data_IF_248326586845
#
_entry.id   IF_248326586845
#
_cell.length_a   1.000
_cell.length_b   1.000
_cell.length_c   1.000
_cell.angle_alpha   90.00
_cell.angle_beta   90.00
_cell.angle_gamma   90.00
#
_symmetry.space_group_name_H-M   'P 1'
#
loop_
_entity.id
_entity.type
_entity.pdbx_description
1 polymer ?
#
# COMPACT_ATOMS: atom_id res chain seq x y z
N UNK A 1 -41.45 -56.30 49.56
CA UNK A 1 -42.63 -55.46 50.47
C UNK A 1 -41.77 -54.30 49.87
N UNK A 2 -42.12 -52.86 49.96
CA UNK A 2 -43.40 -52.42 49.41
C UNK A 2 -43.06 -51.49 47.74
N UNK A 3 -44.03 -51.18 46.75
CA UNK A 3 -44.63 -50.30 46.00
C UNK A 3 -44.62 -48.95 46.48
N UNK A 4 -43.83 -48.14 45.48
CA UNK A 4 -44.67 -46.80 45.22
C UNK A 4 -44.51 -46.41 43.93
N UNK A 5 -45.68 -45.78 43.51
CA UNK A 5 -46.40 -45.50 42.36
C UNK A 5 -45.90 -44.03 42.10
N UNK A 6 -45.85 -44.30 40.38
CA UNK A 6 -46.08 -43.06 40.01
C UNK A 6 -46.14 -41.34 40.14
N UNK A 7 -45.54 -40.32 39.97
CA UNK A 7 -46.51 -38.97 39.20
C UNK A 7 -45.06 -38.83 38.21
N UNK A 8 -45.53 -38.61 37.03
CA UNK A 8 -45.05 -37.76 35.53
C UNK A 8 -45.13 -36.64 35.43
N UNK A 9 -44.54 -35.87 35.23
CA UNK A 9 -44.36 -34.75 34.42
C UNK A 9 -43.20 -34.43 33.01
N UNK A 10 -44.10 -34.28 32.03
CA UNK A 10 -43.40 -33.91 30.72
C UNK A 10 -42.41 -32.92 30.97
N UNK A 11 -41.28 -32.86 31.41
CA UNK A 11 -40.61 -31.82 31.13
C UNK A 11 -40.33 -31.47 29.70
N UNK A 12 -41.06 -30.77 28.93
CA UNK A 12 -40.80 -30.42 27.27
C UNK A 12 -40.04 -29.39 27.39
N UNK A 13 -38.88 -29.78 26.92
CA UNK A 13 -37.52 -29.19 26.66
C UNK A 13 -37.52 -28.57 25.27
N UNK A 14 -38.64 -27.29 25.06
CA UNK A 14 -37.82 -26.59 23.76
C UNK A 14 -36.50 -26.79 23.19
N UNK A 15 -36.40 -27.38 22.07
CA UNK A 15 -35.37 -26.89 21.26
C UNK A 15 -35.99 -25.71 20.70
N UNK A 16 -34.85 -24.23 21.39
CA UNK A 16 -34.60 -23.07 20.77
C UNK A 16 -33.68 -23.20 19.36
N UNK A 17 -34.13 -23.53 18.44
CA UNK A 17 -32.80 -23.90 17.21
C UNK A 17 -33.36 -22.36 16.89
N UNK A 18 -32.73 -21.20 17.44
CA UNK A 18 -32.45 -19.95 16.68
C UNK A 18 -31.12 -19.73 15.76
N UNK A 19 -31.60 -20.33 14.37
CA UNK A 19 -30.82 -19.66 13.82
C UNK A 19 -31.71 -19.27 12.55
N UNK A 20 -32.32 -18.01 13.08
CA UNK A 20 -32.88 -17.12 11.92
C UNK A 20 -31.41 -16.84 10.86
N UNK A 21 -31.56 -16.99 9.69
CA UNK A 21 -30.80 -16.87 8.69
C UNK A 21 -30.17 -15.14 8.65
N UNK A 22 -29.22 -14.73 9.23
CA UNK A 22 -29.31 -13.10 8.85
C UNK A 22 -29.14 -12.66 7.71
N UNK A 23 -28.93 -13.41 7.05
CA UNK A 23 -28.56 -12.73 5.42
C UNK A 23 -30.17 -13.02 4.87
N UNK A 24 -30.69 -12.08 3.75
CA UNK A 24 -31.81 -12.60 2.98
C UNK A 24 -31.05 -13.99 1.83
N UNK A 25 -29.88 -13.68 1.42
CA UNK A 25 -29.81 -14.62 0.36
C UNK A 25 -28.11 -15.01 0.27
N UNK A 26 -27.95 -16.02 0.47
CA UNK A 26 -26.26 -16.34 0.90
C UNK A 26 -25.77 -16.35 -0.97
N UNK A 27 -24.61 -15.82 -0.97
CA UNK A 27 -24.10 -15.25 -2.33
C UNK A 27 -24.16 -16.93 -2.84
N UNK A 28 -24.12 -16.47 -3.68
CA UNK A 28 -24.38 -18.00 -4.96
C UNK A 28 -23.73 -17.42 -6.18
N UNK A 29 -22.53 -18.18 -6.87
CA UNK A 29 -21.96 -18.00 -7.69
C UNK A 29 -21.64 -19.61 -8.98
N UNK A 30 -22.08 -19.29 -10.18
CA UNK A 30 -21.34 -20.67 -11.01
C UNK A 30 -20.86 -19.82 -12.05
N UNK A 31 -19.74 -20.43 -12.04
CA UNK A 31 -18.60 -19.82 -13.78
C UNK A 31 -18.52 -20.72 -14.46
N UNK A 32 -19.27 -20.30 -15.87
CA UNK A 32 -18.49 -21.41 -16.81
C UNK A 32 -17.86 -20.41 -17.75
N UNK A 33 -17.06 -21.10 -19.20
CA UNK A 33 -16.82 -20.45 -20.30
C UNK A 33 -17.37 -20.50 -21.51
N UNK A 34 -17.47 -19.03 -22.30
CA UNK A 34 -17.45 -19.69 -23.85
C UNK A 34 -16.15 -20.35 -24.65
N UNK A 35 -16.67 -21.82 -24.96
CA UNK A 35 -15.55 -22.22 -25.51
C UNK A 35 -15.88 -21.69 -27.48
N UNK A 36 -14.83 -21.46 -27.92
CA UNK A 36 -14.57 -21.29 -29.84
C UNK A 36 -13.59 -22.05 -30.04
N UNK A 37 -12.96 -21.79 -31.38
CA UNK A 37 -11.82 -22.22 -31.82
C UNK A 37 -10.50 -21.58 -31.03
N UNK A 38 -10.32 -20.67 -30.04
CA UNK A 38 -9.37 -20.24 -29.54
C UNK A 38 -9.51 -20.61 -27.75
N UNK A 39 -10.44 -20.69 -27.79
CA UNK A 39 -10.76 -21.47 -26.29
C UNK A 39 -11.41 -22.71 -26.00
N UNK A 40 -10.70 -23.58 -25.39
CA UNK A 40 -10.96 -25.22 -25.27
C UNK A 40 -10.91 -25.50 -23.54
N UNK A 41 -12.39 -26.58 -23.21
CA UNK A 41 -12.10 -26.36 -22.07
C UNK A 41 -12.45 -28.05 -21.82
N UNK A 42 -11.29 -28.79 -20.73
CA UNK A 42 -11.14 -29.94 -20.53
C UNK A 42 -11.10 -30.51 -19.15
N UNK A 43 -11.87 -30.72 -18.44
CA UNK A 43 -12.46 -31.07 -17.56
C UNK A 43 -12.18 -29.60 -16.77
N UNK A 44 -11.26 -29.32 -15.52
CA UNK A 44 -10.95 -28.09 -15.17
C UNK A 44 -10.09 -27.56 -15.86
N UNK A 45 -9.84 -27.63 -16.57
CA UNK A 45 -8.62 -26.88 -17.22
C UNK A 45 -9.37 -26.16 -18.45
N UNK A 46 -8.56 -24.79 -18.66
CA UNK A 46 -9.54 -24.27 -19.96
C UNK A 46 -8.23 -23.50 -20.54
N UNK A 47 -8.05 -24.00 -21.66
CA UNK A 47 -6.98 -23.29 -23.04
C UNK A 47 -7.51 -22.27 -23.58
N UNK A 48 -6.34 -21.07 -23.72
CA UNK A 48 -6.63 -20.35 -24.11
C UNK A 48 -5.86 -19.68 -25.14
N UNK A 49 -6.28 -19.36 -26.09
CA UNK A 49 -4.85 -18.81 -27.62
C UNK A 49 -4.69 -17.52 -26.95
N UNK A 50 -3.61 -17.07 -26.92
CA UNK A 50 -2.68 -15.81 -26.54
C UNK A 50 -3.69 -14.51 -26.73
N UNK A 51 -3.95 -13.72 -26.35
CA UNK A 51 -4.83 -12.10 -27.04
C UNK A 51 -5.87 -12.38 -27.52
N UNK A 52 -7.06 -13.52 -27.37
CA UNK A 52 -7.87 -13.73 -27.40
C UNK A 52 -8.80 -13.24 -26.41
N UNK A 53 -9.68 -13.68 -26.55
CA UNK A 53 -10.91 -13.01 -25.61
C UNK A 53 -11.54 -14.46 -24.89
N UNK A 54 -11.29 -14.77 -23.26
CA UNK A 54 -11.81 -15.32 -22.92
C UNK A 54 -13.13 -15.21 -21.99
N UNK A 55 -14.35 -15.63 -22.23
CA UNK A 55 -15.73 -14.96 -22.34
C UNK A 55 -16.35 -16.29 -20.84
N UNK A 56 -16.37 -15.27 -20.07
CA UNK A 56 -17.11 -16.02 -18.35
C UNK A 56 -18.23 -15.67 -18.56
N UNK A 57 -18.80 -17.00 -18.36
CA UNK A 57 -20.76 -16.94 -18.06
C UNK A 57 -20.79 -17.10 -16.51
N UNK A 58 -21.37 -16.17 -15.87
CA UNK A 58 -21.98 -15.86 -14.67
C UNK A 58 -23.20 -16.14 -14.29
N UNK A 59 -23.59 -17.01 -13.54
CA UNK A 59 -25.02 -17.63 -12.93
C UNK A 59 -25.12 -17.10 -11.36
N UNK A 60 -26.38 -16.81 -10.85
CA UNK A 60 -26.18 -16.60 -9.29
C UNK A 60 -26.56 -15.35 -9.11
N UNK A 61 -26.73 -15.19 -7.88
CA UNK A 61 -27.21 -13.45 -7.27
C UNK A 61 -26.59 -12.80 -6.86
N UNK A 62 -25.12 -12.70 -6.53
CA UNK A 62 -24.48 -12.00 -6.16
C UNK A 62 -24.24 -10.64 -5.38
N UNK A 63 -24.50 -9.60 -4.65
CA UNK A 63 -24.35 -8.32 -4.43
C UNK A 63 -23.03 -7.51 -5.33
N UNK A 64 -21.49 -8.58 -5.11
CA UNK A 64 -20.61 -8.09 -5.20
C UNK A 64 -19.78 -9.36 -6.19
N UNK A 65 -19.17 -8.86 -7.27
CA UNK A 65 -17.96 -9.61 -7.63
C UNK A 65 -17.14 -9.28 -8.16
N UNK A 66 -15.39 -9.84 -7.05
CA UNK A 66 -14.26 -9.21 -7.63
C UNK A 66 -13.80 -10.67 -8.19
N UNK A 67 -12.96 -10.05 -9.15
CA UNK A 67 -12.34 -10.91 -10.45
C UNK A 67 -10.66 -10.77 -10.12
N UNK A 68 -9.91 -11.91 -9.99
CA UNK A 68 -8.67 -12.40 -9.99
C UNK A 68 -8.01 -12.89 -11.02
N UNK A 69 -7.24 -12.40 -11.69
CA UNK A 69 -6.53 -12.94 -12.85
C UNK A 69 -6.06 -14.13 -12.92
N UNK A 70 -4.80 -13.63 -11.81
CA UNK A 70 -3.89 -15.16 -11.40
C UNK A 70 -2.77 -14.41 -12.37
N UNK A 71 -2.83 -13.77 -12.91
CA UNK A 71 -1.73 -12.69 -13.39
C UNK A 71 -0.44 -12.34 -12.14
N UNK A 72 0.77 -11.42 -12.28
CA UNK A 72 1.27 -11.12 -11.50
C UNK A 72 0.56 -9.86 -10.87
N UNK A 73 0.52 -8.94 -9.45
CA UNK A 73 -0.28 -8.71 -9.00
C UNK A 73 -1.57 -8.54 -8.80
N UNK A 74 -2.01 -10.02 -9.29
CA UNK A 74 -3.74 -9.82 -9.79
C UNK A 74 -4.14 -11.70 -9.16
N UNK A 75 -3.18 -12.51 -8.29
CA UNK A 75 -3.01 -13.31 -7.51
C UNK A 75 -3.78 -13.86 -6.67
N UNK A 76 -5.28 -14.42 -6.43
CA UNK A 76 -6.49 -14.12 -5.37
C UNK A 76 -5.64 -15.03 -3.93
N UNK A 77 -4.17 -15.87 -3.99
CA UNK A 77 -3.63 -16.31 -3.20
C UNK A 77 -2.46 -15.28 -2.34
N UNK A 78 -2.37 -14.05 -2.69
CA UNK A 78 -1.75 -13.30 -2.28
C UNK A 78 -2.47 -11.90 -1.75
N UNK A 79 -3.77 -12.15 -1.96
CA UNK A 79 -4.70 -10.60 -1.43
C UNK A 79 -4.87 -10.60 0.01
N UNK A 80 -3.76 -11.12 0.96
CA UNK A 80 -3.92 -10.61 2.25
C UNK A 80 -2.38 -10.41 2.80
N UNK A 81 -1.29 -10.93 1.58
CA UNK A 81 -0.10 -11.15 1.66
C UNK A 81 0.30 -9.58 1.93
N UNK A 82 1.06 -9.32 3.56
CA UNK A 82 2.05 -8.12 3.81
C UNK A 82 3.51 -8.96 3.92
N UNK A 83 3.90 -9.58 3.76
CA UNK A 83 5.60 -9.97 3.95
C UNK A 83 5.40 -11.35 3.06
N UNK A 84 6.78 -11.19 1.79
CA UNK A 84 7.42 -11.96 1.41
C UNK A 84 7.95 -12.92 2.08
N UNK A 85 8.41 -14.59 2.02
CA UNK A 85 9.11 -15.59 2.88
C UNK A 85 10.60 -14.96 2.45
N UNK A 86 11.53 -14.82 3.37
CA UNK A 86 12.64 -14.87 3.03
C UNK A 86 13.46 -15.26 2.74
N UNK A 87 12.96 -16.97 2.58
CA UNK A 87 13.71 -18.02 1.72
C UNK A 87 13.58 -17.55 -0.21
N UNK A 88 12.38 -16.72 -0.25
CA UNK A 88 12.12 -16.91 -1.80
C UNK A 88 12.88 -15.53 -2.37
N UNK A 89 13.21 -14.86 -1.36
CA UNK A 89 14.22 -13.28 -1.93
C UNK A 89 15.35 -13.53 -2.31
N UNK A 90 15.72 -12.62 -3.42
CA UNK A 90 17.02 -13.15 -3.80
C UNK A 90 17.84 -11.62 -3.38
N UNK A 91 17.41 -10.41 -3.49
CA UNK A 91 17.85 -9.41 -2.88
C UNK A 91 16.79 -8.38 -3.07
N UNK A 92 16.85 -7.21 -2.35
CA UNK A 92 15.92 -6.24 -1.77
C UNK A 92 16.63 -4.70 -2.28
N UNK A 93 16.00 -3.64 -2.80
CA UNK A 93 16.58 -2.51 -2.98
C UNK A 93 15.26 -1.65 -2.46
N UNK A 94 16.01 -0.39 -2.06
CA UNK A 94 14.82 0.99 -2.14
C UNK A 94 15.57 1.64 -2.99
N UNK A 95 15.02 1.83 -3.97
CA UNK A 95 15.04 2.89 -5.14
C UNK A 95 14.10 4.29 -4.92
N UNK A 96 14.73 5.22 -5.15
CA UNK A 96 14.10 6.33 -5.12
C UNK A 96 14.93 7.81 -6.37
N UNK A 97 14.13 8.67 -6.25
CA UNK A 97 15.48 9.77 -7.34
C UNK A 97 14.84 11.00 -6.42
N UNK A 98 16.05 11.95 -6.22
CA UNK A 98 15.68 13.29 -5.40
C UNK A 98 16.08 14.51 -6.66
N UNK A 99 15.00 15.53 -6.53
CA UNK A 99 15.55 16.86 -7.02
C UNK A 99 15.02 17.92 -6.36
N UNK A 100 15.57 18.99 -6.52
CA UNK A 100 14.98 20.62 -5.88
C UNK A 100 14.97 20.97 -6.76
N UNK A 101 13.40 21.78 -6.50
CA UNK A 101 12.66 23.00 -7.26
C UNK A 101 13.04 24.64 -6.39
N UNK A 102 13.18 25.60 -7.14
CA UNK A 102 13.62 27.03 -7.05
C UNK A 102 14.53 27.21 -5.46
N UNK A 103 15.30 28.39 -5.36
CA UNK A 103 16.10 28.38 -4.85
C UNK A 103 17.43 28.92 -5.11
N UNK A 104 18.16 28.44 -4.75
CA UNK A 104 19.92 28.71 -5.42
C UNK A 104 21.00 27.58 -5.15
N UNK A 105 22.22 27.31 -5.42
CA UNK A 105 23.14 26.53 -4.92
C UNK A 105 23.28 26.46 -3.35
N UNK A 106 23.88 28.23 -2.69
CA UNK A 106 23.59 28.18 -1.37
C UNK A 106 22.55 28.23 -0.56
N UNK A 107 21.19 28.22 -0.71
CA UNK A 107 19.83 27.60 -0.12
C UNK A 107 19.91 26.67 -0.44
N UNK A 108 20.00 25.54 -1.29
CA UNK A 108 20.06 24.16 -1.34
C UNK A 108 21.50 23.29 -0.45
N UNK A 109 22.26 23.91 -0.23
CA UNK A 109 23.19 23.32 0.31
C UNK A 109 22.70 22.87 1.90
N UNK A 110 23.35 21.51 2.13
CA UNK A 110 22.81 20.78 3.34
C UNK A 110 21.61 20.78 3.47
N UNK A 111 20.69 21.39 2.58
CA UNK A 111 19.58 21.15 3.05
C UNK A 111 18.68 19.80 3.35
N UNK A 112 18.91 18.70 2.94
CA UNK A 112 18.48 17.29 3.19
C UNK A 112 19.25 16.15 3.55
N UNK A 113 19.15 15.39 4.41
CA UNK A 113 19.43 14.61 5.08
C UNK A 113 18.59 13.24 5.08
N UNK A 114 18.92 11.98 4.71
CA UNK A 114 18.44 10.90 4.58
C UNK A 114 18.71 10.21 5.28
N UNK A 115 17.88 8.96 6.41
CA UNK A 115 18.39 8.35 7.20
C UNK A 115 18.05 6.77 7.53
N UNK A 116 18.60 6.02 7.85
CA UNK A 116 18.06 4.59 8.37
C UNK A 116 18.30 4.21 9.68
N UNK A 117 17.31 3.40 10.53
CA UNK A 117 17.77 2.69 11.95
C UNK A 117 17.00 1.66 11.97
N UNK A 118 17.67 0.54 12.34
CA UNK A 118 17.01 -0.91 12.80
C UNK A 118 16.82 -0.77 14.00
N UNK A 119 17.03 0.04 15.22
CA UNK A 119 17.32 0.40 16.28
C UNK A 119 16.15 1.67 16.58
N UNK A 120 15.64 2.45 15.91
CA UNK A 120 15.00 3.48 16.32
C UNK A 120 13.39 2.47 16.70
N UNK A 121 12.72 3.43 18.07
CA UNK A 121 11.76 2.47 18.24
C UNK A 121 10.39 3.52 17.68
N UNK A 122 10.74 4.13 16.46
CA UNK A 122 9.21 5.34 16.07
C UNK A 122 8.91 5.84 16.99
N UNK A 123 7.79 7.00 16.43
CA UNK A 123 7.14 8.02 17.55
C UNK A 123 5.86 7.57 17.82
N UNK A 124 5.58 8.30 18.89
CA UNK A 124 4.06 7.91 19.76
C UNK A 124 3.13 8.65 18.84
N UNK A 125 3.35 10.11 18.49
CA UNK A 125 2.30 10.42 17.96
C UNK A 125 1.37 11.44 18.56
N UNK A 126 1.50 11.15 19.51
CA UNK A 126 0.66 11.72 20.83
C UNK A 126 1.33 13.09 21.63
N UNK A 127 2.46 13.15 21.72
CA UNK A 127 3.40 13.95 22.66
C UNK A 127 4.30 14.72 21.84
N UNK A 128 4.24 15.74 21.42
CA UNK A 128 4.93 16.23 19.42
C UNK A 128 6.56 16.53 20.65
N UNK A 129 6.55 16.70 21.87
CA UNK A 129 7.86 17.23 22.52
C UNK A 129 8.61 15.87 22.58
N UNK A 130 8.22 15.04 23.46
CA UNK A 130 8.96 13.53 23.71
C UNK A 130 9.50 13.44 21.98
N UNK A 131 8.24 13.10 20.73
CA UNK A 131 8.91 12.92 19.62
C UNK A 131 9.86 13.85 19.05
N UNK A 132 10.03 14.92 19.07
CA UNK A 132 10.99 16.26 18.75
C UNK A 132 11.89 15.68 19.30
N UNK A 133 12.41 15.94 20.11
CA UNK A 133 13.69 15.39 21.24
C UNK A 133 14.24 14.02 20.89
N UNK A 134 13.17 13.07 20.53
CA UNK A 134 13.38 11.79 20.27
C UNK A 134 13.91 11.67 18.96
N UNK A 135 13.20 12.12 17.91
CA UNK A 135 14.32 12.31 16.39
C UNK A 135 15.16 13.66 16.28
N UNK A 136 15.34 14.02 16.21
CA UNK A 136 16.39 15.23 16.31
C UNK A 136 17.42 14.23 17.18
N UNK A 137 17.27 13.77 18.07
CA UNK A 137 18.51 13.38 19.22
C UNK A 137 19.05 11.99 18.75
N UNK A 138 18.50 11.34 18.25
CA UNK A 138 18.49 9.99 17.81
C UNK A 138 20.27 10.03 16.95
N UNK A 139 21.14 8.96 17.06
CA UNK A 139 22.02 8.43 16.58
C UNK A 139 21.78 7.60 15.30
N UNK A 140 21.10 8.65 14.46
CA UNK A 140 20.91 8.21 12.96
C UNK A 140 22.29 7.62 11.99
N UNK A 141 21.87 6.44 11.19
CA UNK A 141 22.69 6.32 10.00
C UNK A 141 22.45 6.63 8.98
N UNK A 142 23.78 7.25 8.11
CA UNK A 142 22.84 7.74 6.51
C UNK A 142 22.70 6.61 5.72
N UNK A 143 21.19 7.53 5.53
CA UNK A 143 20.57 6.11 4.19
C UNK A 143 21.35 6.12 3.35
N UNK A 144 21.65 7.65 2.37
CA UNK A 144 22.69 7.90 1.60
C UNK A 144 23.66 8.91 1.76
N UNK A 145 24.91 8.55 1.31
CA UNK A 145 25.80 9.64 2.09
C UNK A 145 25.17 11.14 1.69
N UNK A 146 25.30 11.84 2.44
CA UNK A 146 24.57 13.10 2.51
C UNK A 146 25.86 14.44 0.79
N UNK A 147 26.73 13.95 0.76
CA UNK A 147 27.44 14.46 0.09
C UNK A 147 27.06 14.15 -1.63
N UNK A 148 26.41 13.12 -1.31
CA UNK A 148 25.45 12.80 -3.06
C UNK A 148 24.00 13.10 -3.42
N UNK A 149 23.32 13.74 -2.31
CA UNK A 149 22.00 14.69 -2.25
C UNK A 149 22.58 15.83 -3.13
N UNK A 150 21.37 16.40 -3.94
CA UNK A 150 21.14 17.73 -5.24
C UNK A 150 22.22 18.16 -4.17
N UNK A 151 23.15 19.45 -4.60
CA UNK A 151 23.51 20.58 -4.17
C UNK A 151 22.97 21.93 -4.60
N UNK A 152 22.07 21.82 -5.58
CA UNK A 152 21.44 22.71 -6.38
C UNK A 152 20.01 22.63 -6.95
N UNK A 153 18.91 23.31 -7.34
CA UNK A 153 17.98 23.05 -7.94
C UNK A 153 18.27 23.01 -9.48
N UNK A 154 17.36 21.87 -9.88
CA UNK A 154 17.36 21.10 -11.06
C UNK A 154 15.36 20.96 -11.62
N UNK A 155 15.36 20.34 -12.29
CA UNK A 155 13.44 19.57 -12.76
C UNK A 155 13.87 18.11 -13.03
N UNK A 156 12.68 17.51 -12.94
CA UNK A 156 12.30 16.17 -12.65
C UNK A 156 13.04 15.59 -13.70
N UNK A 157 13.60 16.13 -14.84
CA UNK A 157 14.61 15.22 -15.75
C UNK A 157 16.00 15.10 -15.31
N UNK A 158 16.20 15.86 -14.18
CA UNK A 158 17.84 16.08 -13.55
C UNK A 158 17.62 15.32 -12.42
N UNK A 159 16.40 14.27 -12.30
CA UNK A 159 16.49 13.96 -10.64
C UNK A 159 18.09 12.91 -10.60
N UNK A 160 18.56 13.03 -9.33
CA UNK A 160 19.40 12.18 -9.17
C UNK A 160 19.03 10.58 -8.66
N UNK A 161 19.13 9.56 -9.15
CA UNK A 161 18.49 8.52 -8.79
C UNK A 161 19.65 8.04 -7.67
N UNK A 162 18.74 6.91 -6.89
CA UNK A 162 19.61 6.28 -5.92
C UNK A 162 19.01 4.38 -5.69
N UNK A 163 19.83 3.76 -5.68
CA UNK A 163 19.38 2.26 -4.83
C UNK A 163 20.30 2.40 -3.47
N UNK A 164 19.72 1.80 -3.07
CA UNK A 164 20.12 1.34 -1.63
C UNK A 164 19.83 -0.65 -1.34
N UNK A 165 21.35 -1.01 -1.15
CA UNK A 165 20.79 -2.42 -0.71
C UNK A 165 20.43 -2.76 0.38
N UNK A 166 18.70 -3.12 0.77
CA UNK A 166 17.96 -3.75 1.44
C UNK A 166 18.14 -5.18 1.98
N UNK A 167 18.88 -5.87 1.27
CA UNK A 167 19.23 -7.15 1.37
C UNK A 167 19.47 -7.48 2.92
N UNK A 168 20.48 -6.86 3.34
CA UNK A 168 20.62 -7.22 4.52
C UNK A 168 20.15 -6.86 6.23
N UNK A 169 18.80 -5.61 5.87
CA UNK A 169 17.42 -6.01 6.32
C UNK A 169 16.78 -6.37 6.32
N UNK A 170 16.81 -7.96 5.53
CA UNK A 170 15.47 -8.76 5.64
C UNK A 170 15.02 -9.48 6.50
N UNK A 171 13.39 -9.23 7.41
CA UNK A 171 13.47 -9.71 8.38
C UNK A 171 13.40 -8.99 9.47
N UNK A 172 14.18 -7.92 9.56
CA UNK A 172 14.34 -6.62 10.30
C UNK A 172 13.18 -5.87 9.99
N UNK A 173 12.53 -5.12 11.66
CA UNK A 173 12.22 -3.67 11.49
C UNK A 173 12.75 -2.84 11.39
N UNK A 174 12.80 -1.76 10.50
CA UNK A 174 13.73 -0.27 10.04
C UNK A 174 12.79 0.87 10.06
N UNK A 175 13.48 2.11 10.56
CA UNK A 175 12.73 2.97 10.32
C UNK A 175 13.67 4.19 9.00
N UNK A 176 13.33 4.67 8.22
CA UNK A 176 13.76 5.36 7.09
C UNK A 176 13.27 6.87 7.55
N UNK A 177 14.42 8.10 7.90
CA UNK A 177 13.26 9.11 8.25
C UNK A 177 14.58 10.79 6.75
N UNK A 178 13.70 11.40 6.55
CA UNK A 178 14.36 12.03 5.96
C UNK A 178 14.60 13.80 6.82
N UNK A 179 14.95 14.59 7.02
CA UNK A 179 15.52 15.79 7.64
C UNK A 179 15.49 16.63 6.54
N UNK A 180 14.64 18.14 6.81
CA UNK A 180 15.19 19.18 5.78
C UNK A 180 15.41 20.01 6.56
N UNK A 181 16.59 20.67 6.59
CA UNK A 181 17.30 22.00 7.59
C UNK A 181 17.92 22.93 6.63
N UNK A 182 16.87 23.75 5.90
CA UNK A 182 17.82 25.09 5.38
C UNK A 182 18.74 25.81 6.18
N UNK A 183 19.63 26.17 6.16
CA UNK A 183 20.37 27.44 7.02
C UNK A 183 20.95 28.98 6.24
N UNK A 184 19.84 28.66 5.19
CA UNK A 184 19.61 30.15 4.47
C UNK A 184 18.82 30.24 4.00
N UNK A 185 18.07 31.46 3.90
CA UNK A 185 16.81 31.91 3.37
C UNK A 185 17.08 33.01 2.42
N UNK A 186 18.48 33.79 2.06
CA UNK A 186 18.79 34.92 0.78
C UNK A 186 18.05 34.51 -0.28
N UNK A 187 17.72 33.08 -0.79
CA UNK A 187 16.60 33.01 -2.00
C UNK A 187 15.63 32.15 -1.17
N UNK A 188 14.91 31.48 -2.45
CA UNK A 188 14.06 30.73 -2.08
C UNK A 188 14.73 29.41 -1.38
N UNK A 189 13.99 28.86 0.02
CA UNK A 189 14.19 27.98 0.82
C UNK A 189 13.99 26.62 -0.18
N UNK A 190 14.53 25.58 -0.95
CA UNK A 190 13.75 24.71 -2.19
C UNK A 190 13.29 23.99 -1.51
N UNK A 191 11.87 23.15 -2.77
CA UNK A 191 11.16 22.73 -2.48
C UNK A 191 12.30 21.41 -2.65
N UNK A 192 11.92 19.85 -2.20
CA UNK A 192 12.67 18.73 -2.28
C UNK A 192 11.57 17.37 -2.58
N UNK A 193 11.85 17.31 -3.65
CA UNK A 193 10.72 16.46 -4.34
C UNK A 193 11.39 15.09 -4.72
N UNK A 194 10.90 14.00 -3.78
CA UNK A 194 11.04 12.16 -3.94
C UNK A 194 10.45 11.92 -5.36
N UNK A 195 10.71 11.28 -5.91
CA UNK A 195 10.21 10.44 -6.83
C UNK A 195 10.27 8.72 -6.75
N UNK A 196 9.34 8.35 -7.13
CA UNK A 196 8.96 6.61 -7.37
C UNK A 196 9.79 5.94 -5.69
N UNK A 197 10.06 6.53 -4.37
CA UNK A 197 10.41 5.70 -3.70
C UNK A 197 9.55 4.44 -3.22
N UNK A 198 10.59 3.32 -3.52
CA UNK A 198 10.09 1.94 -3.15
C UNK A 198 11.21 1.02 -2.72
N UNK A 199 10.49 0.28 -1.76
CA UNK A 199 11.34 -1.52 -2.04
C UNK A 199 10.92 -2.29 -2.67
N UNK A 200 12.00 -2.82 -3.62
CA UNK A 200 11.70 -3.68 -4.67
C UNK A 200 12.62 -5.09 -4.13
N UNK A 201 11.90 -6.40 -4.18
CA UNK A 201 12.17 -7.69 -3.98
C UNK A 201 11.92 -8.40 -5.18
N UNK A 202 13.37 -8.70 -5.64
CA UNK A 202 13.22 -10.01 -6.36
C UNK A 202 13.72 -10.98 -5.75
N UNK A 203 12.80 -11.70 -6.71
CA UNK A 203 12.15 -13.09 -6.14
C UNK A 203 13.19 -14.39 -6.37
N UNK A 204 12.93 -15.56 -6.44
CA UNK A 204 13.82 -16.41 -7.07
C UNK A 204 13.53 -17.34 -8.31
N UNK A 205 11.88 -16.91 -8.50
CA UNK A 205 11.27 -16.74 -9.72
C UNK A 205 11.26 -16.17 -11.09
N UNK A 206 12.19 -15.02 -10.18
CA UNK A 206 12.11 -14.08 -11.37
C UNK A 206 11.12 -12.84 -11.03
N UNK A 207 10.13 -13.35 -10.49
CA UNK A 207 9.14 -11.79 -10.17
C UNK A 207 9.70 -10.83 -8.98
N UNK A 208 8.89 -9.73 -9.31
CA UNK A 208 9.29 -8.69 -8.59
C UNK A 208 7.90 -8.20 -7.53
N UNK A 209 8.20 -8.02 -6.44
CA UNK A 209 7.10 -7.34 -5.38
C UNK A 209 7.70 -5.73 -4.64
N UNK A 210 7.10 -5.69 -5.01
CA UNK A 210 7.41 -3.39 -4.90
C UNK A 210 6.05 -3.17 -3.60
N UNK A 211 6.73 -2.22 -2.52
CA UNK A 211 6.36 -1.82 -1.32
C UNK A 211 6.73 -0.35 -2.04
N UNK A 212 5.71 0.45 -1.98
CA UNK A 212 5.80 1.79 -2.71
C UNK A 212 5.53 3.38 -1.21
N UNK A 213 6.18 4.28 -1.10
CA UNK A 213 6.48 4.98 -0.01
C UNK A 213 5.17 4.94 0.85
N UNK A 214 3.84 4.93 0.06
CA UNK A 214 2.57 4.83 0.98
C UNK A 214 2.42 4.07 2.18
N UNK A 215 3.21 2.70 1.77
CA UNK A 215 3.23 1.20 2.57
C UNK A 215 4.50 2.01 3.92
N UNK A 216 5.27 3.00 3.95
CA UNK A 216 5.89 3.51 5.42
C UNK A 216 5.48 4.53 6.00
N UNK A 217 4.09 4.41 5.87
CA UNK A 217 3.12 5.69 6.75
C UNK A 217 3.97 6.76 7.18
N UNK A 218 4.78 7.44 6.50
CA UNK A 218 5.21 8.67 6.88
C UNK A 218 4.79 9.36 7.35
N UNK A 219 5.15 10.14 8.62
CA UNK A 219 4.76 10.75 9.35
C UNK A 219 5.95 12.22 9.66
N UNK A 220 5.22 13.21 9.43
CA UNK A 220 5.88 14.43 9.41
C UNK A 220 6.02 14.98 11.02
N UNK A 221 7.34 15.17 10.85
CA UNK A 221 7.63 16.67 12.46
C UNK A 221 8.15 17.64 12.28
N UNK A 222 6.89 19.06 12.03
CA UNK A 222 7.59 20.02 12.06
C UNK A 222 7.54 20.59 13.19
N UNK A 223 9.31 20.83 13.45
CA UNK A 223 9.76 21.28 14.18
C UNK A 223 9.11 22.99 14.51
N UNK A 224 8.61 23.51 13.49
CA UNK A 224 8.27 24.78 13.43
C UNK A 224 6.71 25.23 13.70
N UNK A 225 6.36 23.90 13.99
CA UNK A 225 4.60 23.87 14.35
C UNK A 225 4.29 25.01 15.27
N UNK A 226 4.47 25.34 16.63
CA UNK A 226 4.39 26.73 17.79
C UNK A 226 4.79 27.73 16.54
N UNK A 227 5.46 28.09 16.23
CA UNK A 227 6.01 29.69 15.69
C UNK A 227 5.03 30.49 15.16
N UNK A 228 3.78 29.69 15.01
CA UNK A 228 2.55 30.48 14.10
C UNK A 228 3.18 31.28 12.84
N UNK A 229 4.26 30.75 11.65
CA UNK A 229 4.48 31.21 10.85
C UNK A 229 3.28 31.63 9.83
N UNK A 230 3.31 32.79 9.35
CA UNK A 230 2.25 33.47 8.23
C UNK A 230 2.46 32.63 7.28
N UNK A 231 3.16 31.97 6.81
CA UNK A 231 3.05 31.52 5.21
C UNK A 231 2.74 29.77 5.36
N UNK A 232 2.29 29.49 6.93
CA UNK A 232 1.69 28.36 7.04
C UNK A 232 0.30 28.72 7.60
N UNK A 233 0.33 29.63 7.69
CA UNK A 233 -1.45 29.63 8.29
C UNK A 233 -2.91 29.02 7.89
N UNK A 234 -2.46 28.68 7.08
CA UNK A 234 -3.67 27.33 5.98
C UNK A 234 -3.81 26.15 6.73
N UNK A 235 -3.04 25.95 7.40
CA UNK A 235 -3.24 24.78 8.73
C UNK A 235 -3.49 25.29 9.75
N UNK A 236 -5.01 24.75 9.91
CA UNK A 236 -6.04 25.16 11.10
C UNK A 236 -5.93 23.65 12.39
N UNK A 237 -5.55 22.57 11.08
CA UNK A 237 -4.89 21.79 12.85
C UNK A 237 -4.08 20.62 11.99
N UNK A 238 -3.66 19.89 13.03
CA UNK A 238 -2.31 19.16 13.02
C UNK A 238 -0.64 20.00 12.48
N UNK A 239 -1.13 20.85 13.23
CA UNK A 239 0.28 21.23 12.91
C UNK A 239 1.47 20.82 13.07
N UNK A 240 1.53 19.86 14.09
CA UNK A 240 2.86 18.95 14.42
C UNK A 240 2.63 17.83 13.99
N UNK A 241 2.07 17.09 12.84
CA UNK A 241 2.14 16.20 12.38
C UNK A 241 1.41 16.03 10.93
N UNK A 242 1.13 17.10 10.73
CA UNK A 242 -0.04 17.06 9.38
C UNK A 242 0.65 17.45 7.96
N UNK A 243 -0.04 16.61 6.72
CA UNK A 243 0.57 16.94 5.78
C UNK A 243 -0.35 17.78 5.15
N UNK A 244 0.13 18.31 3.42
CA UNK A 244 -0.88 19.31 2.57
C UNK A 244 -0.73 18.50 1.43
N UNK A 245 -1.80 18.45 1.09
CA UNK A 245 -2.33 18.61 -0.76
C UNK A 245 -1.79 20.31 -1.39
N UNK A 246 -2.13 21.15 -0.95
CA UNK A 246 -1.41 22.45 -1.50
C UNK A 246 -0.34 22.78 -1.14
N UNK A 247 -0.35 23.98 -1.69
CA UNK A 247 1.43 24.63 -1.53
C UNK A 247 1.57 25.63 -0.36
N UNK A 248 1.56 24.34 0.79
CA UNK A 248 2.13 25.28 2.07
C UNK A 248 3.56 25.18 2.29
N UNK A 249 4.07 26.43 2.77
CA UNK A 249 5.73 26.59 2.87
C UNK A 249 5.94 25.92 4.01
N UNK A 250 6.93 25.06 3.37
CA UNK A 250 8.18 24.10 4.52
C UNK A 250 7.26 22.77 4.68
N UNK A 251 5.93 22.53 4.48
CA UNK A 251 5.15 21.23 4.84
C UNK A 251 5.01 20.31 3.82
N UNK A 252 4.84 18.96 4.29
CA UNK A 252 5.02 17.72 3.36
C UNK A 252 3.55 17.52 2.72
N UNK A 253 4.06 17.27 1.48
CA UNK A 253 3.14 16.36 0.73
C UNK A 253 3.16 14.77 0.49
N UNK A 254 1.69 14.62 0.56
CA UNK A 254 2.26 12.92 0.18
C UNK A 254 1.25 12.44 -0.16
N UNK A 255 0.43 13.43 -0.99
CA UNK A 255 -0.69 12.79 -2.51
C UNK A 255 -0.13 11.97 -3.17
N UNK A 256 0.98 11.63 -3.68
CA UNK A 256 1.38 11.16 -4.80
C UNK A 256 2.42 9.68 -4.07
N UNK A 257 1.93 9.49 -2.54
CA UNK A 257 3.12 8.24 -1.87
C UNK A 257 2.76 6.46 -2.60
N UNK A 258 1.45 6.68 -3.15
CA UNK A 258 0.91 5.32 -3.79
C UNK A 258 1.79 5.44 -4.93
N UNK A 259 2.47 6.09 -5.34
CA UNK A 259 3.17 5.82 -6.57
C UNK A 259 5.02 5.92 -6.01
N UNK A 260 5.21 6.09 -5.32
CA UNK A 260 6.51 6.38 -4.22
C UNK A 260 6.65 7.88 -4.30
N UNK A 261 5.59 8.84 -4.64
CA UNK A 261 6.07 10.67 -4.79
C UNK A 261 5.79 11.29 -4.02
N UNK A 262 6.50 12.56 -3.80
CA UNK A 262 6.06 12.99 -2.21
C UNK A 262 7.17 14.43 -2.33
N UNK A 263 6.85 15.40 -1.63
CA UNK A 263 7.56 16.21 -1.65
C UNK A 263 6.93 17.46 -0.36
N UNK A 264 8.57 18.20 0.37
CA UNK A 264 8.63 19.07 1.34
C UNK A 264 8.58 20.75 0.39
N UNK A 265 6.98 21.61 0.49
CA UNK A 265 7.11 22.35 -0.53
C UNK A 265 8.49 23.83 0.02
N UNK A 266 8.56 24.14 -1.34
CA UNK A 266 9.65 25.83 -1.06
C UNK A 266 9.21 26.66 -0.18
N UNK A 267 9.71 27.46 0.39
CA UNK A 267 9.35 29.02 0.79
C UNK A 267 10.30 30.19 0.55
N UNK A 268 9.41 30.90 0.32
CA UNK A 268 10.01 32.05 -0.25
C UNK A 268 10.96 32.47 0.13
N UNK A 269 12.12 33.67 -0.71
CA UNK A 269 13.42 34.48 0.50
C UNK A 269 12.89 35.14 0.85
N UNK A 270 13.39 35.16 2.33
CA UNK A 270 13.60 35.98 3.84
C UNK A 270 11.96 35.58 4.35
N UNK A 271 11.54 34.20 4.31
CA UNK A 271 10.68 33.95 4.79
C UNK A 271 11.94 33.12 6.23
N UNK A 272 11.04 33.01 6.99
CA UNK A 272 11.64 32.08 8.18
C UNK A 272 12.07 30.99 7.89
N UNK A 273 13.15 30.32 8.45
CA UNK A 273 13.89 29.27 7.52
C UNK A 273 13.01 27.89 8.70
N UNK A 274 12.39 27.27 7.47
CA UNK A 274 11.63 25.93 7.92
C UNK A 274 12.56 24.83 8.89
N UNK A 275 12.03 24.22 9.22
CA UNK A 275 12.66 22.61 10.14
C UNK A 275 11.70 21.75 10.19
N UNK A 276 11.68 20.47 9.49
CA UNK A 276 10.81 19.50 9.36
C UNK A 276 11.23 18.12 8.85
N UNK A 277 10.95 17.07 10.23
CA UNK A 277 11.13 15.98 9.74
C UNK A 277 10.39 14.69 8.81
N UNK A 278 10.44 13.99 7.79
CA UNK A 278 9.25 12.75 7.81
C UNK A 278 9.95 11.36 8.15
N UNK A 279 9.56 10.93 9.16
CA UNK A 279 9.90 9.12 9.57
C UNK A 279 8.62 8.27 9.83
N UNK A 280 9.31 7.48 9.10
CA UNK A 280 8.40 6.00 8.59
C UNK A 280 7.91 5.50 9.82
N UNK A 281 7.28 4.76 9.82
CA UNK A 281 6.82 3.68 10.90
C UNK A 281 7.81 2.11 10.52
N UNK A 282 7.90 1.60 11.43
CA UNK A 282 8.88 0.78 11.91
C UNK A 282 8.12 -0.05 10.39
N UNK A 283 9.06 -0.39 8.85
CA UNK A 283 9.01 -1.45 8.01
C UNK A 283 9.84 -2.22 7.66
N UNK A 284 9.54 -3.58 6.98
CA UNK A 284 10.27 -4.54 6.96
C UNK A 284 10.83 -4.49 5.27
N UNK A 285 11.58 -4.89 5.33
CA UNK A 285 12.15 -4.72 3.98
C UNK A 285 11.54 -5.74 2.99
N UNK A 286 11.00 -7.42 3.70
CA UNK A 286 9.80 -8.24 2.95
C UNK A 286 8.60 -7.93 2.73
N UNK A 287 8.40 -6.64 2.95
CA UNK A 287 7.36 -6.66 3.62
C UNK A 287 6.52 -6.26 1.57
N UNK A 288 5.48 -6.44 1.38
CA UNK A 288 4.88 -6.15 -0.19
C UNK A 288 3.28 -5.79 0.00
N UNK A 289 2.94 -5.05 -1.01
CA UNK A 289 1.53 -4.85 -1.14
C UNK A 289 0.93 -6.13 -1.62
N UNK A 290 -0.51 -6.34 -1.39
CA UNK A 290 -1.13 -7.33 -1.23
C UNK A 290 -1.42 -7.26 -3.29
N UNK A 291 -1.97 -8.42 -3.20
CA UNK A 291 -2.35 -8.82 -4.87
C UNK A 291 -3.32 -8.04 -5.32
N UNK A 292 -4.56 -7.59 -6.27
CA UNK A 292 -5.59 -6.67 -6.13
C UNK A 292 -6.82 -7.55 -6.98
N UNK A 293 -7.73 -7.94 -6.62
CA UNK A 293 -8.69 -8.00 -7.67
C UNK A 293 -9.09 -6.43 -8.75
N UNK A 294 -9.73 -6.98 -9.67
CA UNK A 294 -10.91 -5.96 -10.56
C UNK A 294 -12.26 -6.43 -9.88
N UNK A 295 -12.99 -4.97 -9.04
CA UNK A 295 -14.60 -5.33 -8.70
C UNK A 295 -15.06 -5.18 -10.07
N UNK A 296 -16.01 -5.95 -10.62
CA UNK A 296 -16.73 -6.50 -11.57
C UNK A 296 -17.92 -6.07 -11.93
N UNK A 297 -18.68 -6.57 -10.39
CA UNK A 297 -20.20 -6.46 -10.28
C UNK A 297 -20.39 -5.36 -8.43
N UNK A 298 -21.15 -4.74 -8.68
CA UNK A 298 -21.86 -4.23 -7.67
C UNK A 298 -23.36 -4.10 -7.56
N UNK A 299 -23.97 -3.47 -6.59
CA UNK A 299 -25.47 -3.21 -6.27
C UNK A 299 -26.10 -3.02 -7.27
N UNK A 300 -25.61 -2.29 -8.14
CA UNK A 300 -26.80 -1.58 -8.84
C UNK A 300 -26.89 -1.97 -10.03
N UNK A 301 -26.05 -3.39 -10.72
CA UNK A 301 -25.87 -3.73 -11.53
C UNK A 301 -25.75 -5.39 -11.83
N UNK A 302 -26.82 -5.96 -12.54
CA UNK A 302 -26.58 -7.42 -13.03
C UNK A 302 -25.49 -7.42 -14.09
N UNK A 303 -24.71 -8.58 -14.10
CA UNK A 303 -23.87 -9.11 -14.61
C UNK A 303 -23.80 -10.54 -14.73
N UNK A 304 -24.24 -10.73 -15.91
CA UNK A 304 -24.19 -12.30 -16.79
C UNK A 304 -22.89 -12.71 -17.14
N UNK A 305 -22.09 -11.94 -17.35
CA UNK A 305 -20.90 -12.53 -18.24
C UNK A 305 -19.67 -11.35 -18.16
N UNK A 306 -18.58 -11.96 -17.93
CA UNK A 306 -17.61 -10.93 -18.18
C UNK A 306 -16.27 -11.16 -19.01
N UNK A 307 -15.14 -10.45 -19.66
CA UNK A 307 -14.74 -10.96 -20.93
C UNK A 307 -13.26 -10.31 -19.90
N UNK A 308 -11.84 -11.29 -20.24
CA UNK A 308 -11.06 -11.11 -19.97
C UNK A 308 -9.69 -11.48 -21.26
N UNK A 309 -8.75 -10.73 -21.01
CA UNK A 309 -7.67 -10.96 -22.21
C UNK A 309 -6.04 -11.72 -21.52
N UNK A 310 -5.58 -12.55 -21.63
CA UNK A 310 -4.42 -13.37 -21.66
C UNK A 310 -3.30 -12.47 -22.46
N UNK A 311 -2.31 -11.84 -22.48
CA UNK A 311 -1.60 -11.48 -23.13
C UNK A 311 0.11 -12.02 -22.78
N UNK A 312 0.28 -13.50 -22.39
CA UNK A 312 1.12 -13.97 -22.15
C UNK A 312 0.95 -14.90 -21.87
N UNK A 313 1.53 -15.88 -22.49
CA UNK A 313 1.95 -17.57 -22.21
C UNK A 313 1.98 -18.14 -20.60
N UNK A 314 1.16 -19.01 -20.62
CA UNK A 314 1.34 -19.58 -19.13
C UNK A 314 0.21 -20.09 -18.70
N UNK A 315 0.40 -20.71 -17.18
CA UNK A 315 -0.87 -20.86 -16.66
C UNK A 315 -1.02 -20.23 -15.41
N UNK A 316 -2.31 -19.80 -15.25
CA UNK A 316 -3.09 -19.45 -14.40
C UNK A 316 -4.44 -19.42 -13.47
N UNK A 317 -4.74 -19.18 -12.70
CA UNK A 317 -5.77 -19.44 -11.71
C UNK A 317 -6.44 -18.27 -11.60
N UNK A 318 -7.53 -18.26 -12.12
CA UNK A 318 -8.46 -17.13 -12.43
C UNK A 318 -9.43 -17.28 -11.46
N UNK A 319 -9.67 -16.53 -10.14
CA UNK A 319 -10.69 -16.48 -8.93
C UNK A 319 -11.86 -15.44 -9.00
N UNK A 320 -12.79 -15.80 -9.04
CA UNK A 320 -14.20 -14.91 -8.86
C UNK A 320 -14.96 -15.02 -7.29
N UNK A 321 -14.65 -13.66 -6.67
CA UNK A 321 -15.15 -13.76 -5.50
C UNK A 321 -16.75 -13.00 -5.23
N UNK A 322 -17.36 -13.97 -5.25
CA UNK A 322 -18.59 -13.40 -5.08
C UNK A 322 -19.39 -12.93 -3.39
N UNK A 323 -19.78 -11.89 -3.02
CA UNK A 323 -20.29 -11.77 -1.79
C UNK A 323 -21.50 -10.66 -1.93
N UNK A 324 -22.45 -11.27 -0.62
CA UNK A 324 -23.30 -11.07 -0.20
C UNK A 324 -23.40 -10.39 0.99
N UNK A 325 -23.87 -9.13 1.59
CA UNK A 325 -23.04 -8.63 2.79
C UNK A 325 -24.05 -7.42 3.36
N UNK A 326 -24.66 -7.52 4.70
CA UNK A 326 -25.29 -6.52 5.32
C UNK A 326 -24.60 -6.10 6.37
N UNK A 327 -25.31 -5.28 7.56
CA UNK A 327 -24.50 -4.87 8.71
C UNK A 327 -24.10 -5.47 9.88
N UNK A 328 -24.82 -6.83 9.57
CA UNK A 328 -24.68 -8.48 10.79
C UNK A 328 -24.03 -9.21 10.15
N UNK A 329 -24.06 -9.83 8.99
CA UNK A 329 -23.70 -10.79 8.30
C UNK A 329 -22.94 -10.79 6.99
N UNK A 330 -21.98 -11.62 6.40
CA UNK A 330 -21.57 -11.74 5.37
C UNK A 330 -21.49 -13.10 4.94
N UNK A 331 -21.94 -13.09 3.27
CA UNK A 331 -21.66 -14.39 2.92
C UNK A 331 -20.75 -14.50 1.23
N UNK A 332 -19.93 -15.70 1.63
CA UNK A 332 -19.02 -15.70 0.43
C UNK A 332 -18.80 -16.97 -0.52
N UNK A 333 -18.97 -17.25 -1.62
CA UNK A 333 -18.13 -17.99 -2.32
C UNK A 333 -17.00 -17.70 -3.25
N UNK A 334 -16.27 -18.68 -3.38
CA UNK A 334 -15.11 -18.46 -4.17
C UNK A 334 -15.24 -19.38 -5.57
N UNK A 335 -14.89 -19.24 -6.60
CA UNK A 335 -14.89 -19.73 -7.94
C UNK A 335 -13.22 -20.07 -8.41
N UNK A 336 -12.97 -21.11 -8.51
CA UNK A 336 -11.46 -21.03 -9.13
C UNK A 336 -11.71 -21.88 -10.74
N UNK A 337 -11.22 -21.42 -11.78
CA UNK A 337 -10.87 -22.01 -12.76
C UNK A 337 -8.86 -21.98 -13.44
N UNK A 338 -8.66 -22.82 -13.94
CA UNK A 338 -7.77 -23.31 -14.02
C UNK A 338 -7.44 -22.88 -15.76
N UNK A 339 -6.45 -21.82 -16.10
CA UNK A 339 -6.07 -21.16 -17.40
C UNK A 339 -5.10 -21.60 -18.02
N UNK A 340 -4.70 -22.09 -18.57
CA UNK A 340 -3.46 -22.23 -19.65
C UNK A 340 -3.68 -21.58 -20.72
N UNK A 341 -2.54 -20.73 -21.02
CA UNK A 341 -2.93 -19.32 -22.16
C UNK A 341 -1.63 -20.32 -22.49
N UNK A 342 -1.87 -20.40 -24.53
CA UNK A 342 -0.70 -20.73 -25.37
C UNK A 342 -0.76 -19.89 -26.44
N UNK A 343 -0.17 -20.63 -27.95
CA UNK A 343 0.25 -19.46 -28.65
C UNK A 343 -1.02 -19.29 -29.74
#
# INVERSE_FOLDING_TARGET
>A
MKRYIYLLLPLLAFAFVSCEDELKEQAALSVSVVTNNNVQQSGDKITVKKGSQLNFILKGDPDFITFFSGEAGHQYIYKDRDQVALEDIVSSKLTFSVWYQYGNAATAANLMKLYISDSFTGLAKNNFKEDSVLVEGFAWNNLVDPSSLPSAPSNAAHATKYEVDFTPYLGKRMTIAACYKPTLNTAAQPRVNFVGMKIENTMKDGSVTTLYANGFNFTPVNMMCHHKLADQKSMTANREYGTVTNNVSGIWNLAGASKGDFSIHSSNGGAKLKYSWLVSDMIMANACSPDYGTAIKNVTESLSSYTHIYNKVGTYKAVFVATNSNYKAESKVVRELNIEVVD
#
